data_IF_070921195603
#
_entry.id   IF_070921195603
#
_cell.length_a   1.000
_cell.length_b   1.000
_cell.length_c   1.000
_cell.angle_alpha   90.00
_cell.angle_beta   90.00
_cell.angle_gamma   90.00
#
_symmetry.space_group_name_H-M   'P 1'
#
loop_
_entity.id
_entity.type
_entity.pdbx_description
1 polymer ?
#
# COMPACT_ATOMS: atom_id res chain seq x y z
N UNK A 1 -15.35 -35.93 -11.16
CA UNK A 1 -14.14 -37.27 -11.15
C UNK A 1 -13.23 -36.50 -11.65
N UNK A 2 -11.76 -35.56 -11.25
CA UNK A 2 -10.73 -35.28 -11.81
C UNK A 2 -9.76 -34.90 -11.08
N UNK A 3 -10.00 -35.95 -9.81
CA UNK A 3 -9.07 -35.68 -8.31
C UNK A 3 -8.29 -36.74 -7.83
N UNK A 4 -7.77 -37.41 -8.63
CA UNK A 4 -6.98 -38.30 -8.67
C UNK A 4 -5.88 -38.16 -9.13
N UNK A 5 -5.68 -37.61 -10.51
CA UNK A 5 -3.85 -37.32 -10.84
C UNK A 5 -3.47 -36.10 -9.95
N UNK A 6 -3.91 -35.04 -9.32
CA UNK A 6 -3.64 -34.39 -8.27
C UNK A 6 -2.24 -34.52 -7.17
N UNK A 7 -2.80 -35.64 -6.58
CA UNK A 7 -1.94 -36.88 -5.48
C UNK A 7 -1.01 -36.99 -5.79
N UNK A 8 -0.20 -37.55 -7.06
CA UNK A 8 1.03 -38.07 -7.58
C UNK A 8 2.16 -36.55 -6.57
N UNK A 9 1.55 -35.56 -7.50
CA UNK A 9 2.81 -34.46 -6.66
C UNK A 9 3.06 -34.34 -5.35
N UNK A 10 1.71 -33.97 -4.38
CA UNK A 10 1.75 -33.91 -3.16
C UNK A 10 2.21 -34.98 -2.45
N UNK A 11 1.87 -36.42 -2.38
CA UNK A 11 2.49 -37.28 -1.97
C UNK A 11 4.08 -37.60 -2.22
N UNK A 12 4.77 -37.23 -3.31
CA UNK A 12 6.52 -37.05 -3.73
C UNK A 12 6.67 -35.90 -3.02
N UNK A 13 6.35 -35.10 -2.42
CA UNK A 13 6.30 -33.53 -1.25
C UNK A 13 6.45 -34.37 -0.47
N UNK A 14 5.96 -35.14 0.25
CA UNK A 14 5.69 -35.27 1.73
C UNK A 14 6.84 -36.66 1.86
N UNK A 15 6.72 -37.31 0.46
CA UNK A 15 8.28 -38.60 0.86
C UNK A 15 9.32 -37.49 1.07
N UNK A 16 9.84 -36.75 0.17
CA UNK A 16 10.63 -35.94 0.19
C UNK A 16 11.10 -35.37 0.92
N UNK A 17 10.24 -34.31 1.73
CA UNK A 17 9.91 -33.74 3.39
C UNK A 17 10.61 -35.07 4.10
N UNK A 18 10.31 -36.03 4.47
CA UNK A 18 10.67 -36.98 5.40
C UNK A 18 11.86 -37.75 5.12
N UNK A 19 12.78 -37.58 3.91
CA UNK A 19 13.86 -38.03 3.77
C UNK A 19 14.96 -37.18 4.02
N UNK A 20 14.51 -35.86 3.78
CA UNK A 20 15.36 -34.74 4.15
C UNK A 20 15.62 -34.29 5.54
N UNK A 21 14.30 -34.15 6.73
CA UNK A 21 14.34 -34.43 7.76
C UNK A 21 15.17 -35.73 8.17
N UNK A 22 15.43 -36.99 7.78
CA UNK A 22 15.67 -37.69 8.32
C UNK A 22 17.66 -37.51 7.93
N UNK A 23 17.35 -37.32 6.77
CA UNK A 23 18.84 -36.97 6.72
C UNK A 23 19.67 -35.63 7.22
N UNK A 24 18.69 -35.11 7.98
CA UNK A 24 19.24 -33.84 8.73
C UNK A 24 19.27 -34.11 10.11
N UNK A 25 18.73 -34.82 10.55
CA UNK A 25 18.46 -35.62 12.15
C UNK A 25 19.14 -36.55 12.47
N UNK A 26 19.56 -37.61 11.56
CA UNK A 26 20.37 -38.57 11.82
C UNK A 26 21.75 -38.37 12.01
N UNK A 27 22.24 -39.08 13.05
CA UNK A 27 24.00 -38.46 13.36
C UNK A 27 24.59 -39.44 12.54
N UNK A 28 24.09 -40.97 12.60
CA UNK A 28 25.18 -41.86 12.06
C UNK A 28 24.58 -42.19 10.51
N UNK A 29 25.43 -42.51 10.10
CA UNK A 29 24.61 -43.33 8.70
C UNK A 29 23.75 -44.48 8.93
N UNK A 30 24.11 -45.36 9.39
CA UNK A 30 23.38 -46.45 10.17
C UNK A 30 21.97 -46.05 10.55
N UNK A 31 22.17 -45.18 11.28
CA UNK A 31 20.53 -44.78 11.72
C UNK A 31 19.75 -44.51 10.80
N UNK A 32 20.36 -43.26 9.91
CA UNK A 32 19.62 -43.18 8.65
C UNK A 32 19.27 -44.38 7.94
N UNK A 33 20.18 -45.27 7.41
CA UNK A 33 19.52 -45.96 6.57
C UNK A 33 18.32 -46.75 7.89
N UNK A 34 18.21 -46.67 9.30
CA UNK A 34 16.96 -47.54 9.60
C UNK A 34 16.24 -46.62 9.74
N UNK A 35 16.07 -45.72 9.52
CA UNK A 35 15.36 -44.50 9.74
C UNK A 35 14.45 -44.24 8.27
N UNK A 36 15.50 -44.88 6.82
CA UNK A 36 14.90 -44.77 5.88
C UNK A 36 14.07 -45.79 5.48
N UNK A 37 14.50 -47.08 5.95
CA UNK A 37 13.57 -48.69 5.67
C UNK A 37 12.21 -48.34 6.60
N UNK A 38 12.44 -47.66 7.93
CA UNK A 38 11.10 -46.69 8.43
C UNK A 38 9.89 -46.13 8.27
N UNK A 39 10.54 -45.33 6.96
CA UNK A 39 9.61 -44.21 6.52
C UNK A 39 9.35 -44.91 4.66
N UNK A 40 9.95 -45.73 4.56
CA UNK A 40 9.56 -46.47 3.61
C UNK A 40 8.49 -47.66 4.08
N UNK A 41 8.15 -48.04 5.26
CA UNK A 41 7.45 -49.23 6.02
C UNK A 41 6.26 -48.39 5.94
N UNK A 42 6.58 -47.09 6.77
CA UNK A 42 5.53 -46.42 7.38
C UNK A 42 4.57 -45.90 5.83
N UNK A 43 4.91 -45.46 4.94
CA UNK A 43 4.08 -44.78 3.64
C UNK A 43 3.28 -45.95 3.15
N UNK A 44 3.87 -47.33 3.10
CA UNK A 44 3.23 -48.70 2.66
C UNK A 44 1.85 -48.49 3.14
N UNK A 45 2.24 -48.68 4.96
CA UNK A 45 1.21 -48.64 5.69
C UNK A 45 -0.39 -47.66 5.60
N UNK A 46 0.64 -46.32 5.14
CA UNK A 46 -0.38 -45.58 4.78
C UNK A 46 -1.20 -45.27 3.74
N UNK A 47 -0.93 -46.71 2.70
CA UNK A 47 -1.50 -46.80 1.41
C UNK A 47 -0.69 -45.88 0.25
N UNK A 48 0.78 -45.72 0.24
CA UNK A 48 1.26 -45.02 -0.43
C UNK A 48 1.37 -46.09 -1.68
N UNK A 49 0.89 -46.32 -2.83
CA UNK A 49 1.79 -46.77 -4.14
C UNK A 49 3.58 -47.33 -4.08
N UNK A 50 3.09 -48.46 -3.40
CA UNK A 50 5.12 -48.66 -3.98
C UNK A 50 5.91 -48.31 -5.08
N UNK A 51 5.08 -48.45 -6.03
CA UNK A 51 5.65 -48.67 -6.96
C UNK A 51 6.13 -46.24 -7.09
N UNK A 52 5.28 -45.40 -6.34
CA UNK A 52 5.63 -43.67 -6.21
C UNK A 52 6.86 -43.85 -5.25
N UNK A 53 6.65 -44.83 -4.28
CA UNK A 53 7.79 -44.64 -3.12
C UNK A 53 9.20 -44.94 -3.79
N UNK A 54 9.52 -45.96 -4.19
CA UNK A 54 10.88 -46.85 -5.18
C UNK A 54 11.33 -45.76 -5.95
N UNK A 55 10.21 -45.21 -6.52
CA UNK A 55 10.90 -44.18 -7.77
C UNK A 55 11.12 -42.64 -7.39
N UNK A 56 10.18 -42.79 -5.97
CA UNK A 56 10.86 -41.05 -5.41
C UNK A 56 12.07 -40.88 -4.56
N UNK A 57 12.36 -42.38 -3.83
CA UNK A 57 13.22 -42.08 -3.04
C UNK A 57 14.87 -42.76 -4.19
N UNK A 58 14.18 -43.16 -5.39
CA UNK A 58 15.39 -43.40 -6.17
C UNK A 58 15.44 -41.77 -6.99
N UNK A 59 15.12 -41.05 -7.08
CA UNK A 59 15.19 -39.72 -7.79
C UNK A 59 15.66 -38.81 -6.87
N UNK A 60 15.69 -38.87 -5.32
CA UNK A 60 16.17 -38.17 -4.25
C UNK A 60 17.56 -38.80 -4.13
N UNK A 61 17.98 -40.21 -4.33
CA UNK A 61 19.27 -40.36 -4.08
C UNK A 61 19.96 -40.54 -5.40
N UNK A 62 19.39 -40.46 -6.27
CA UNK A 62 20.05 -40.40 -8.03
C UNK A 62 19.27 -39.12 -8.16
N UNK A 63 19.76 -37.78 -8.16
CA UNK A 63 19.22 -36.39 -8.62
C UNK A 63 19.80 -36.69 -9.64
N UNK A 64 18.96 -37.12 -10.78
CA UNK A 64 19.94 -37.09 -12.55
C UNK A 64 19.45 -35.51 -12.56
N UNK A 65 20.79 -35.18 -13.19
CA UNK A 65 21.63 -33.49 -13.81
C UNK A 65 19.86 -33.76 -14.47
N UNK A 66 18.83 -33.98 -14.38
CA UNK A 66 17.77 -32.94 -15.09
C UNK A 66 18.13 -32.03 -15.52
N UNK A 67 18.72 -31.46 -17.00
CA UNK A 67 19.32 -30.64 -17.40
C UNK A 67 18.70 -29.25 -16.76
N UNK A 68 19.77 -28.51 -16.34
CA UNK A 68 19.40 -27.22 -16.03
C UNK A 68 19.47 -26.32 -17.43
N UNK A 69 18.50 -26.19 -17.76
CA UNK A 69 17.45 -25.35 -18.43
C UNK A 69 17.74 -24.11 -18.00
N UNK A 70 18.76 -23.77 -17.91
CA UNK A 70 18.19 -22.70 -17.69
C UNK A 70 17.20 -22.02 -17.74
N UNK A 71 16.06 -21.71 -16.79
CA UNK A 71 14.79 -21.53 -16.61
C UNK A 71 14.75 -20.16 -17.42
N UNK A 72 14.99 -19.60 -18.64
CA UNK A 72 15.03 -18.46 -19.20
C UNK A 72 14.69 -17.33 -19.01
N UNK A 73 14.60 -16.54 -18.38
CA UNK A 73 14.13 -15.18 -17.60
C UNK A 73 13.09 -15.06 -19.10
N UNK A 74 11.73 -14.86 -18.34
CA UNK A 74 10.17 -14.73 -19.46
C UNK A 74 11.02 -12.99 -20.02
N UNK A 75 10.72 -13.01 -21.58
CA UNK A 75 10.37 -11.98 -22.37
C UNK A 75 9.38 -11.01 -21.63
N UNK A 76 8.80 -11.32 -21.15
CA UNK A 76 7.63 -10.05 -20.50
C UNK A 76 6.55 -10.61 -19.65
N UNK A 77 5.97 -9.62 -18.68
CA UNK A 77 5.32 -10.29 -17.70
C UNK A 77 3.56 -9.67 -18.64
N UNK A 78 2.92 -10.44 -18.33
CA UNK A 78 1.03 -10.22 -18.83
C UNK A 78 0.01 -10.51 -17.53
N UNK A 79 -0.42 -9.09 -16.79
CA UNK A 79 -1.29 -10.10 -16.27
C UNK A 79 -2.67 -9.69 -16.38
N UNK A 80 -3.63 -10.41 -16.52
CA UNK A 80 -4.87 -11.11 -16.94
C UNK A 80 -5.86 -10.83 -15.65
N UNK A 81 -6.96 -10.52 -15.60
CA UNK A 81 -8.23 -11.15 -15.03
C UNK A 81 -8.25 -12.92 -15.20
N UNK A 82 -8.91 -12.92 -14.60
CA UNK A 82 -8.96 -14.99 -14.45
C UNK A 82 -10.49 -14.80 -14.82
N UNK A 83 -10.94 -15.62 -16.16
CA UNK A 83 -11.96 -15.92 -16.68
C UNK A 83 -11.73 -17.57 -17.43
N UNK A 84 -12.98 -18.28 -16.49
CA UNK A 84 -12.78 -20.11 -17.13
C UNK A 84 -12.60 -20.33 -18.31
N UNK A 85 -11.39 -21.02 -18.52
CA UNK A 85 -11.86 -21.54 -20.04
C UNK A 85 -10.83 -20.69 -21.11
N UNK A 86 -10.59 -19.05 -20.86
CA UNK A 86 -9.82 -18.25 -21.54
C UNK A 86 -8.92 -18.47 -21.33
N UNK A 87 -8.65 -17.94 -19.73
CA UNK A 87 -7.22 -17.51 -19.23
C UNK A 87 -6.40 -18.47 -19.25
N UNK A 88 -6.62 -19.83 -19.30
CA UNK A 88 -5.60 -20.76 -19.31
C UNK A 88 -5.24 -21.10 -20.62
N UNK A 89 -5.65 -20.69 -21.59
CA UNK A 89 -5.77 -20.68 -22.64
C UNK A 89 -4.76 -19.62 -23.44
N UNK A 90 -4.66 -18.67 -23.23
CA UNK A 90 -4.06 -17.46 -23.09
C UNK A 90 -2.62 -17.66 -22.26
N UNK A 91 -2.58 -17.78 -21.11
CA UNK A 91 -1.35 -18.30 -20.16
C UNK A 91 -1.08 -19.44 -21.06
N UNK A 92 -1.47 -20.60 -21.75
CA UNK A 92 -1.01 -21.47 -22.50
C UNK A 92 0.31 -21.06 -24.21
N UNK A 93 -0.72 -20.26 -24.02
CA UNK A 93 -0.52 -19.41 -25.34
C UNK A 93 1.16 -18.58 -25.26
N UNK A 94 1.17 -17.79 -24.02
CA UNK A 94 2.21 -16.96 -23.57
C UNK A 94 3.15 -17.64 -23.12
N UNK A 95 2.81 -19.00 -22.87
CA UNK A 95 4.10 -19.82 -22.26
C UNK A 95 4.85 -20.23 -24.15
N UNK A 96 4.29 -20.86 -24.73
CA UNK A 96 5.29 -20.99 -25.82
C UNK A 96 6.02 -19.45 -26.91
N UNK A 97 5.39 -18.50 -25.88
CA UNK A 97 6.70 -16.99 -26.51
C UNK A 97 7.41 -16.61 -25.16
N UNK A 98 7.10 -17.43 -24.48
CA UNK A 98 8.27 -17.31 -22.94
C UNK A 98 7.52 -16.20 -22.69
N UNK A 99 6.44 -15.32 -22.29
CA UNK A 99 5.50 -14.36 -21.60
C UNK A 99 5.09 -15.54 -20.86
N UNK A 100 5.52 -14.69 -19.70
CA UNK A 100 5.05 -14.98 -17.77
C UNK A 100 3.29 -14.52 -17.55
N UNK A 101 2.28 -15.36 -17.50
CA UNK A 101 0.99 -14.73 -17.52
C UNK A 101 0.76 -15.09 -15.96
N UNK A 102 0.43 -13.78 -14.98
CA UNK A 102 -0.27 -13.50 -13.95
C UNK A 102 -1.82 -13.17 -14.26
N UNK A 103 -2.58 -14.00 -12.82
CA UNK A 103 -4.11 -13.85 -12.92
C UNK A 103 -4.41 -12.70 -11.63
N UNK A 104 -4.85 -12.22 -11.77
CA UNK A 104 -5.43 -10.93 -11.07
C UNK A 104 -6.95 -10.58 -10.52
N UNK A 105 -7.17 -10.67 -9.68
CA UNK A 105 -8.76 -10.69 -9.53
C UNK A 105 -8.95 -9.09 -8.81
N UNK A 106 -10.28 -8.44 -9.55
CA UNK A 106 -10.13 -7.27 -9.69
C UNK A 106 -11.01 -6.65 -8.34
N UNK A 107 -11.64 -7.98 -7.68
CA UNK A 107 -12.72 -7.65 -6.80
C UNK A 107 -12.38 -8.57 -5.29
N UNK A 108 -11.13 -8.14 -4.80
CA UNK A 108 -10.70 -8.98 -3.50
C UNK A 108 -11.28 -8.46 -2.49
N UNK A 109 -11.35 -10.09 -1.74
CA UNK A 109 -12.71 -9.80 -0.20
C UNK A 109 -12.22 -8.91 0.63
N UNK A 110 -10.60 -8.53 0.66
CA UNK A 110 -10.26 -7.43 1.29
C UNK A 110 -11.07 -6.16 0.83
N UNK A 111 -10.70 -5.93 -0.64
CA UNK A 111 -11.60 -4.52 -1.06
C UNK A 111 -13.00 -4.12 -0.62
N UNK A 112 -13.88 -5.50 -0.51
CA UNK A 112 -14.93 -5.67 -0.06
C UNK A 112 -15.19 -5.03 1.49
N UNK A 113 -14.72 -6.44 2.22
CA UNK A 113 -14.80 -6.56 3.49
C UNK A 113 -13.85 -5.33 4.66
N UNK A 114 -13.13 -4.47 4.12
CA UNK A 114 -12.05 -3.79 4.91
C UNK A 114 -12.45 -2.08 4.49
N UNK A 115 -13.26 -1.81 4.33
CA UNK A 115 -14.19 -0.83 4.41
C UNK A 115 -14.48 -0.27 5.61
N UNK A 116 -13.94 -0.29 7.06
CA UNK A 116 -14.55 -0.55 8.31
C UNK A 116 -14.18 0.85 9.00
N UNK A 117 -13.55 2.08 8.34
CA UNK A 117 -13.91 3.42 8.64
C UNK A 117 -14.79 4.51 7.89
N UNK A 118 -15.80 4.82 8.18
CA UNK A 118 -16.89 5.99 7.48
C UNK A 118 -15.62 6.86 6.73
N UNK A 119 -16.08 7.04 4.83
CA UNK A 119 -15.39 7.67 4.73
C UNK A 119 -15.73 9.09 4.91
N UNK A 120 -15.75 9.89 5.76
CA UNK A 120 -15.96 11.63 5.65
C UNK A 120 -15.63 11.97 4.11
N UNK A 121 -16.69 11.83 2.75
CA UNK A 121 -16.03 12.77 2.16
C UNK A 121 -15.76 14.08 1.57
N UNK A 122 -16.15 15.06 2.69
CA UNK A 122 -15.63 16.52 2.45
C UNK A 122 -14.36 16.30 2.62
N UNK A 123 -13.61 15.68 4.16
CA UNK A 123 -12.18 15.59 4.58
C UNK A 123 -11.67 14.86 3.75
N UNK A 124 -11.63 13.76 2.74
CA UNK A 124 -11.00 12.98 1.82
C UNK A 124 -10.57 13.93 0.48
N UNK A 125 -11.26 15.17 0.60
CA UNK A 125 -10.94 16.12 -0.75
C UNK A 125 -9.33 16.49 -0.52
N UNK A 126 -8.71 16.51 -1.87
CA UNK A 126 -7.89 17.26 -2.27
C UNK A 126 -8.03 18.65 -2.52
N UNK A 127 -6.43 19.41 -3.20
CA UNK A 127 -6.41 20.20 -3.76
C UNK A 127 -7.40 21.33 -3.44
N UNK A 128 -7.51 21.59 -1.82
CA UNK A 128 -8.47 22.80 -1.50
C UNK A 128 -8.06 23.86 -0.54
N UNK A 129 -8.70 24.94 -0.06
CA UNK A 129 -8.49 25.84 0.87
C UNK A 129 -9.88 25.67 1.79
N UNK A 130 -9.15 25.27 2.85
CA UNK A 130 -9.71 25.13 3.99
C UNK A 130 -9.62 26.04 5.09
N UNK A 131 -10.94 26.43 6.21
CA UNK A 131 -10.63 26.75 7.62
C UNK A 131 -11.24 25.63 8.91
N UNK A 132 -10.54 26.04 10.00
CA UNK A 132 -10.53 25.32 11.26
C UNK A 132 -10.74 26.29 12.16
N UNK A 133 -11.99 26.52 12.48
CA UNK A 133 -11.91 27.35 13.70
C UNK A 133 -11.94 27.04 15.54
N UNK A 134 -11.35 28.14 15.96
CA UNK A 134 -11.20 27.67 16.71
C UNK A 134 -12.69 28.53 18.33
N UNK A 135 -12.06 28.04 19.51
CA UNK A 135 -13.15 28.35 20.56
C UNK A 135 -13.59 29.74 20.83
N UNK A 136 -12.43 30.45 20.41
CA UNK A 136 -12.27 31.58 20.51
C UNK A 136 -12.81 32.78 19.40
N UNK A 137 -13.75 32.26 18.94
CA UNK A 137 -14.60 33.01 17.51
C UNK A 137 -13.29 33.24 16.29
N UNK A 138 -11.64 32.75 16.11
CA UNK A 138 -11.23 33.14 15.41
C UNK A 138 -11.15 31.85 14.56
N UNK A 139 -10.56 31.41 13.51
CA UNK A 139 -10.52 30.15 12.77
C UNK A 139 -8.95 30.73 11.79
N UNK A 140 -8.27 29.44 11.40
CA UNK A 140 -7.44 29.47 10.49
C UNK A 140 -7.58 29.11 9.23
N UNK A 141 -7.01 29.57 8.06
CA UNK A 141 -7.43 29.48 6.94
C UNK A 141 -6.41 29.47 6.11
N UNK A 142 -5.91 27.58 5.56
CA UNK A 142 -4.91 27.44 4.77
C UNK A 142 -4.86 26.86 3.59
N UNK A 143 -4.46 26.20 2.56
CA UNK A 143 -4.29 25.34 1.77
C UNK A 143 -3.42 23.93 1.64
N UNK A 144 -3.94 23.06 1.44
CA UNK A 144 -3.51 22.02 0.84
C UNK A 144 -3.73 21.27 -0.34
N UNK A 145 -2.60 20.59 -1.18
CA UNK A 145 -2.70 19.65 -2.31
C UNK A 145 -3.07 17.97 -1.93
N UNK A 146 -3.14 18.06 -0.38
CA UNK A 146 -3.50 16.65 -0.15
C UNK A 146 -4.92 16.26 0.59
N UNK A 147 -5.22 15.04 0.51
CA UNK A 147 -6.59 15.21 1.52
C UNK A 147 -6.88 16.06 2.76
N UNK A 148 -7.95 16.74 2.85
CA UNK A 148 -7.92 17.79 4.16
C UNK A 148 -7.32 16.79 5.63
N UNK A 149 -8.06 15.69 5.23
CA UNK A 149 -7.87 14.86 6.71
C UNK A 149 -6.38 14.57 7.22
N UNK A 150 -5.84 14.65 5.81
CA UNK A 150 -4.17 14.11 6.42
C UNK A 150 -3.88 15.72 6.98
N UNK A 151 -3.97 16.74 6.25
CA UNK A 151 -3.33 18.41 7.21
C UNK A 151 -4.05 18.43 8.04
N UNK A 152 -5.42 17.90 8.34
CA UNK A 152 -6.05 18.25 10.01
C UNK A 152 -5.19 17.31 10.87
N UNK A 153 -4.66 16.01 10.73
CA UNK A 153 -4.33 15.46 11.49
C UNK A 153 -2.52 15.29 11.48
N UNK A 154 -1.77 16.14 10.67
CA UNK A 154 -0.42 17.06 10.91
C UNK A 154 -0.68 18.59 12.16
N UNK A 155 -1.80 18.87 11.64
CA UNK A 155 -1.71 20.40 12.83
C UNK A 155 -2.33 19.53 13.72
N UNK A 156 -3.08 18.70 14.06
CA UNK A 156 -3.07 17.92 15.72
C UNK A 156 -1.97 17.30 16.06
N UNK A 157 -0.93 16.98 15.40
CA UNK A 157 0.45 16.69 16.01
C UNK A 157 1.14 17.53 15.85
N UNK A 158 1.25 18.28 15.60
CA UNK A 158 1.49 20.10 15.74
C UNK A 158 1.29 20.58 16.94
N UNK A 159 0.05 20.61 17.09
CA UNK A 159 -0.17 20.60 18.64
C UNK A 159 0.06 20.19 19.44
N UNK A 160 0.34 18.66 19.28
CA UNK A 160 0.51 18.06 20.27
C UNK A 160 1.65 18.12 20.52
N UNK A 161 3.03 17.75 19.95
CA UNK A 161 4.57 18.16 20.35
C UNK A 161 4.45 19.69 20.36
N UNK A 162 3.70 20.03 20.36
CA UNK A 162 4.58 21.72 20.54
C UNK A 162 5.57 22.52 19.66
N UNK A 163 4.82 22.02 18.08
CA UNK A 163 5.54 22.48 17.45
C UNK A 163 5.35 23.49 16.89
N UNK A 164 5.23 25.06 16.97
CA UNK A 164 4.59 26.45 16.83
C UNK A 164 5.47 26.59 15.70
N UNK A 165 6.59 26.43 15.47
CA UNK A 165 7.45 26.86 14.26
C UNK A 165 7.14 25.79 13.19
N UNK A 166 6.21 25.04 12.65
CA UNK A 166 5.67 24.17 11.98
C UNK A 166 3.73 24.86 11.73
N UNK A 167 3.17 25.13 12.43
CA UNK A 167 1.76 25.82 12.04
C UNK A 167 1.27 26.85 13.06
N UNK A 168 0.70 27.67 12.24
CA UNK A 168 -0.01 29.02 13.04
C UNK A 168 -1.14 28.63 14.28
N UNK A 169 -1.29 27.52 13.86
CA UNK A 169 -2.46 26.96 14.48
C UNK A 169 -2.01 26.41 15.57
N UNK A 170 -0.71 25.37 15.77
CA UNK A 170 0.40 24.93 17.47
C UNK A 170 0.59 26.33 18.30
N UNK A 171 1.13 27.81 17.49
CA UNK A 171 1.07 29.01 18.04
C UNK A 171 0.37 29.46 18.40
N UNK A 172 -0.93 29.73 18.08
CA UNK A 172 -2.36 30.04 18.48
C UNK A 172 -2.61 29.35 19.77
N UNK A 173 -3.12 28.00 20.00
CA UNK A 173 -3.02 27.30 20.77
C UNK A 173 -2.14 27.67 21.85
N UNK A 174 -0.49 27.93 21.45
CA UNK A 174 0.22 27.72 22.91
C UNK A 174 0.60 29.39 23.63
N UNK A 175 0.15 30.46 22.56
CA UNK A 175 -0.04 31.54 23.13
C UNK A 175 -1.30 31.52 23.88
N UNK A 176 -2.39 31.08 23.58
CA UNK A 176 -3.62 31.82 23.98
C UNK A 176 -4.51 30.60 24.91
N UNK A 177 -3.48 29.26 25.46
CA UNK A 177 -3.94 28.07 25.62
C UNK A 177 -5.56 27.85 25.29
N UNK A 178 -5.60 27.92 23.58
CA UNK A 178 -7.26 27.63 23.15
C UNK A 178 -7.35 26.01 22.31
N UNK A 179 -8.86 25.81 22.28
CA UNK A 179 -8.95 24.65 22.25
C UNK A 179 -9.44 24.48 20.57
N UNK A 180 -8.77 23.87 19.54
CA UNK A 180 -9.28 24.17 18.27
C UNK A 180 -10.50 23.00 17.23
N UNK A 181 -11.31 23.38 17.34
CA UNK A 181 -13.13 22.50 16.83
C UNK A 181 -12.09 21.91 15.43
N UNK A 182 -11.50 21.01 16.03
CA UNK A 182 -10.70 20.17 14.56
C UNK A 182 -12.31 19.24 14.22
N UNK A 183 -13.48 19.23 14.26
CA UNK A 183 -15.09 18.63 13.88
C UNK A 183 -15.46 19.19 12.70
N UNK A 184 -15.34 20.84 12.95
CA UNK A 184 -16.33 21.76 12.20
C UNK A 184 -14.92 22.09 10.92
N UNK A 185 -14.14 21.71 11.22
CA UNK A 185 -13.50 22.16 9.85
C UNK A 185 -13.81 21.24 8.02
N UNK A 186 -13.78 22.96 7.67
CA UNK A 186 -14.61 22.26 6.40
C UNK A 186 -13.77 23.20 5.27
N UNK A 187 -14.00 23.06 4.01
CA UNK A 187 -13.65 23.32 2.88
C UNK A 187 -14.35 25.11 2.33
N UNK A 188 -13.53 25.74 2.41
CA UNK A 188 -14.04 27.00 1.18
C UNK A 188 -14.19 26.98 0.33
N UNK A 189 -12.49 26.32 -0.75
CA UNK A 189 -13.07 26.45 -1.99
C UNK A 189 -11.50 25.47 -2.27
N UNK A 190 -12.13 24.52 -3.65
CA UNK A 190 -11.21 23.87 -4.73
C UNK A 190 -10.43 24.59 -5.32
N UNK A 191 -9.24 24.21 -6.00
CA UNK A 191 -8.24 24.50 -7.01
C UNK A 191 -7.53 23.97 -7.15
N UNK A 192 -7.17 22.86 -7.98
CA UNK A 192 -5.63 22.20 -8.28
C UNK A 192 -5.00 22.92 -8.49
N UNK A 193 -5.03 23.80 -9.67
CA UNK A 193 -3.72 24.59 -9.94
C UNK A 193 -2.79 25.34 -8.96
N UNK A 194 -1.91 25.04 -8.23
CA UNK A 194 -0.99 25.49 -7.31
C UNK A 194 -0.86 27.37 -7.18
N UNK A 195 -0.62 27.61 -8.43
CA UNK A 195 -0.17 28.69 -8.12
C UNK A 195 -1.94 30.10 -7.94
N UNK A 196 -2.97 29.56 -8.73
CA UNK A 196 -4.34 29.82 -8.60
C UNK A 196 -4.62 29.90 -7.20
N UNK A 197 -4.51 28.60 -6.41
CA UNK A 197 -4.61 28.29 -5.17
C UNK A 197 -3.81 28.89 -3.70
N UNK A 198 -2.92 29.22 -4.28
CA UNK A 198 -2.11 30.59 -3.40
C UNK A 198 -2.66 31.45 -3.83
N UNK A 199 -2.84 32.33 -5.00
CA UNK A 199 -3.64 33.61 -4.90
C UNK A 199 -5.36 33.70 -4.29
N UNK A 200 -5.98 32.41 -4.14
CA UNK A 200 -6.78 32.36 -3.41
C UNK A 200 -6.82 32.29 -2.04
N UNK A 201 -6.33 31.29 -1.81
CA UNK A 201 -5.57 31.28 -0.29
C UNK A 201 -5.88 32.53 0.26
N UNK A 202 -4.74 33.25 -0.19
CA UNK A 202 -4.23 34.96 -0.11
C UNK A 202 -5.67 35.68 0.20
N UNK A 203 -6.24 35.50 -0.74
CA UNK A 203 -7.12 36.39 -0.67
C UNK A 203 -8.58 36.13 -0.06
N UNK A 204 -8.84 35.08 0.64
CA UNK A 204 -9.66 34.23 1.93
C UNK A 204 -9.27 34.85 2.89
N UNK A 205 -7.50 34.95 3.18
CA UNK A 205 -7.07 35.34 4.39
C UNK A 205 -7.37 37.04 4.47
N UNK A 206 -7.36 37.37 3.77
CA UNK A 206 -7.96 38.79 3.38
C UNK A 206 -9.34 39.61 3.01
N UNK A 207 -10.36 38.95 2.74
CA UNK A 207 -11.75 38.90 2.79
C UNK A 207 -12.46 38.24 4.14
N UNK A 208 -11.60 37.33 4.89
CA UNK A 208 -12.41 36.91 5.74
C UNK A 208 -11.39 37.54 6.83
N UNK A 209 -12.78 37.94 7.66
CA UNK A 209 -12.58 38.73 9.26
C UNK A 209 -12.34 37.42 10.42
N UNK A 210 -11.92 37.86 11.20
CA UNK A 210 -11.60 36.75 12.14
C UNK A 210 -10.21 35.49 12.46
N UNK A 211 -9.29 36.11 11.13
CA UNK A 211 -8.27 35.19 11.04
C UNK A 211 -6.98 35.47 11.91
N UNK A 212 -6.31 34.38 12.83
CA UNK A 212 -5.64 34.27 13.24
C UNK A 212 -4.42 35.10 12.89
N UNK A 213 -3.02 36.41 13.51
CA UNK A 213 -2.73 36.65 12.80
C UNK A 213 -1.30 35.70 12.73
N UNK A 214 -0.44 36.12 11.78
CA UNK A 214 0.35 35.05 10.94
C UNK A 214 1.80 35.31 11.40
N UNK A 215 1.83 35.34 12.36
CA UNK A 215 3.58 35.46 13.38
C UNK A 215 4.70 34.77 12.71
N UNK A 216 4.60 33.50 12.62
CA UNK A 216 5.38 32.55 12.20
C UNK A 216 6.09 31.97 11.14
N UNK A 217 5.42 32.78 9.95
CA UNK A 217 5.68 32.53 9.03
C UNK A 217 5.05 33.35 7.94
N UNK A 218 5.93 34.29 6.95
CA UNK A 218 5.70 35.27 6.10
C UNK A 218 4.97 34.21 4.99
N UNK A 219 3.52 34.40 5.19
CA UNK A 219 2.91 33.70 3.69
C UNK A 219 3.43 34.39 2.95
N UNK A 220 3.99 33.54 1.28
CA UNK A 220 4.14 34.18 0.16
C UNK A 220 2.78 35.15 -0.32
N UNK A 221 2.50 36.19 0.13
CA UNK A 221 1.43 37.09 -0.45
C UNK A 221 1.95 37.39 -1.26
N UNK A 222 1.06 37.25 -2.57
CA UNK A 222 1.34 37.87 -3.71
C UNK A 222 0.13 39.46 -3.75
N UNK A 223 0.77 40.39 -3.89
CA UNK A 223 -0.25 41.91 -3.31
C UNK A 223 -0.48 42.04 -4.62
N UNK A 224 -1.89 41.98 -5.38
CA UNK A 224 -2.19 42.97 -6.72
C UNK A 224 -2.21 43.93 -6.66
N UNK A 225 -1.21 44.32 -7.62
CA UNK A 225 -1.53 46.31 -7.76
C UNK A 225 -2.56 46.12 -8.98
N UNK A 226 -3.42 46.99 -9.21
CA UNK A 226 -3.91 47.81 -9.79
C UNK A 226 -3.59 48.67 -10.68
N UNK A 227 -3.00 48.88 -11.49
CA UNK A 227 -2.44 49.57 -12.47
C UNK A 227 -3.68 50.22 -13.73
N UNK A 228 -3.67 50.84 -14.22
CA UNK A 228 -4.56 51.69 -15.37
C UNK A 228 -4.13 50.76 -16.34
N UNK A 229 -2.88 50.32 -16.68
CA UNK A 229 -2.02 49.34 -17.71
C UNK A 229 -2.36 48.11 -17.81
N UNK A 230 -2.68 47.43 -16.75
CA UNK A 230 -2.95 45.78 -16.61
C UNK A 230 -2.43 45.75 -14.78
N UNK A 231 -2.83 43.95 -15.14
CA UNK A 231 -2.54 43.56 -13.41
C UNK A 231 -1.13 42.73 -13.41
N UNK A 232 -0.28 43.79 -12.39
CA UNK A 232 0.49 43.26 -11.60
C UNK A 232 0.83 42.81 -10.45
N UNK A 233 1.74 41.35 -10.45
CA UNK A 233 1.81 41.02 -9.16
C UNK A 233 3.12 40.82 -8.76
N UNK A 234 3.31 41.53 -7.65
CA UNK A 234 4.53 41.68 -7.03
C UNK A 234 4.24 40.76 -5.87
N UNK A 235 5.78 40.96 -5.07
CA UNK A 235 6.22 39.07 -4.44
C UNK A 235 6.65 40.77 -3.20
N UNK A 236 5.81 40.29 -2.18
CA UNK A 236 5.41 41.30 -0.92
C UNK A 236 5.96 40.22 0.40
N UNK A 237 7.46 41.00 0.71
CA UNK A 237 8.28 39.86 2.17
C UNK A 237 7.98 41.36 3.17
N UNK A 238 7.55 41.04 4.21
CA UNK A 238 7.39 41.93 5.66
C UNK A 238 8.76 41.06 6.13
#
# INVERSE_FOLDING_TARGET
MKDLADNGVIKKGVIKSLYDRAKLVSSNVNFFNQEKDHIKNSLKENAYPINLVDKAFLQIENPSHNNNQQRQNPVANMTIPYIPGISEKLKKLGNNFNIRTAFKTNNTLRSILTHTKPINKEQNEKNCIYQIPCQCGKHYIGETSRPLDVRIKEHKNYVRNYQVDRSNLAQHVWDNHHQINWKEASIIQKEQNFGKRKLKESACIQLNGGVFPNNVFPVKYYRIHYCSLGKTLEYVTY
#
